data_IF_932185369478
#
_entry.id   IF_932185369478
#
_cell.length_a   1.000
_cell.length_b   1.000
_cell.length_c   1.000
_cell.angle_alpha   90.00
_cell.angle_beta   90.00
_cell.angle_gamma   90.00
#
_symmetry.space_group_name_H-M   'P 1'
#
loop_
_entity.id
_entity.type
_entity.pdbx_description
1 polymer ?
#
# COMPACT_ATOMS: atom_id res chain seq x y z
N UNK A 1 -16.11 34.58 29.85
CA UNK A 1 -15.99 35.82 29.26
C UNK A 1 -14.64 36.34 29.17
N UNK A 2 -13.56 35.62 28.49
CA UNK A 2 -12.79 37.12 28.50
C UNK A 2 -11.77 37.66 26.78
N UNK A 3 -12.35 38.33 26.66
CA UNK A 3 -11.89 39.05 25.43
C UNK A 3 -10.22 39.72 25.23
N UNK A 4 -9.75 38.86 24.13
CA UNK A 4 -8.18 38.82 23.73
C UNK A 4 -8.27 40.00 22.48
N UNK A 5 -7.74 40.86 22.79
CA UNK A 5 -7.54 42.07 22.02
C UNK A 5 -6.38 42.07 21.19
N UNK A 6 -6.63 41.79 19.82
CA UNK A 6 -5.55 42.11 18.65
C UNK A 6 -5.18 43.71 18.55
N UNK A 7 -3.51 43.52 18.76
CA UNK A 7 -3.18 44.40 18.81
C UNK A 7 -2.65 44.15 16.71
N UNK A 8 -2.94 45.27 15.92
CA UNK A 8 -2.53 45.85 14.65
C UNK A 8 -1.61 46.75 14.96
N UNK A 9 -0.28 46.52 14.70
CA UNK A 9 0.38 47.37 14.22
C UNK A 9 1.17 47.48 12.89
N UNK A 10 0.65 48.68 11.73
CA UNK A 10 0.63 48.65 10.25
C UNK A 10 2.24 49.57 10.77
N UNK A 11 3.41 49.23 9.70
CA UNK A 11 4.06 49.56 9.16
C UNK A 11 4.45 50.05 7.87
N UNK A 12 4.02 50.94 7.39
CA UNK A 12 4.17 51.23 6.34
C UNK A 12 5.48 52.21 5.69
N UNK A 13 6.24 51.09 4.98
CA UNK A 13 7.60 51.92 4.33
C UNK A 13 7.71 51.95 2.56
N UNK A 14 7.40 53.18 2.36
CA UNK A 14 7.49 53.15 0.78
C UNK A 14 9.02 53.66 0.41
N UNK A 15 9.23 52.67 -0.52
CA UNK A 15 10.91 52.83 -0.90
C UNK A 15 10.62 52.92 -2.21
N UNK A 16 11.14 54.21 -3.06
CA UNK A 16 10.64 54.36 -4.67
C UNK A 16 12.02 54.00 -5.06
N UNK A 17 12.30 53.15 -5.66
CA UNK A 17 13.45 52.80 -6.38
C UNK A 17 13.31 51.97 -7.94
N UNK A 18 12.97 52.82 -8.65
CA UNK A 18 13.44 52.63 -10.17
C UNK A 18 15.05 52.08 -10.72
N UNK A 19 14.89 50.59 -10.50
CA UNK A 19 16.39 50.25 -11.77
C UNK A 19 16.10 48.97 -12.16
N UNK A 20 15.75 49.01 -13.25
CA UNK A 20 16.23 47.52 -14.36
C UNK A 20 16.38 46.68 -13.70
N UNK A 21 15.48 45.99 -14.18
CA UNK A 21 16.37 43.87 -13.82
C UNK A 21 15.62 43.64 -14.94
N UNK A 22 15.83 43.01 -16.01
CA UNK A 22 16.01 42.16 -17.07
C UNK A 22 17.24 41.35 -16.92
N UNK A 23 16.77 39.86 -16.28
CA UNK A 23 17.39 38.72 -16.69
C UNK A 23 17.45 37.84 -15.53
N UNK A 24 16.24 37.36 -14.60
CA UNK A 24 15.86 36.51 -13.41
C UNK A 24 14.87 35.25 -14.10
N UNK A 25 14.14 34.96 -15.31
CA UNK A 25 13.48 34.00 -15.07
C UNK A 25 14.06 32.77 -15.37
N UNK A 26 15.51 32.64 -15.49
CA UNK A 26 15.82 31.33 -15.71
C UNK A 26 15.79 30.29 -14.40
N UNK A 27 16.40 30.88 -13.03
CA UNK A 27 16.72 29.78 -12.10
C UNK A 27 15.75 29.31 -11.07
N UNK A 28 14.28 30.01 -11.25
CA UNK A 28 13.62 29.58 -10.67
C UNK A 28 13.01 27.78 -11.22
N UNK A 29 12.81 28.18 -12.16
CA UNK A 29 12.39 26.91 -13.37
C UNK A 29 13.32 25.30 -13.27
N UNK A 30 14.61 25.60 -12.87
CA UNK A 30 15.40 24.63 -12.50
C UNK A 30 15.52 23.68 -11.27
N UNK A 31 15.02 24.88 -10.43
CA UNK A 31 15.08 24.46 -8.91
C UNK A 31 13.88 23.29 -8.96
N UNK A 32 12.93 24.10 -9.19
CA UNK A 32 11.55 23.01 -9.18
C UNK A 32 11.35 21.68 -10.02
N UNK A 33 12.40 21.97 -10.94
CA UNK A 33 12.52 20.42 -11.97
C UNK A 33 13.36 19.88 -11.28
N UNK A 34 14.67 20.28 -10.54
CA UNK A 34 15.43 19.66 -9.97
C UNK A 34 14.63 18.58 -8.24
N UNK A 35 13.79 19.19 -7.54
CA UNK A 35 13.11 19.25 -6.31
C UNK A 35 12.00 17.69 -6.81
N UNK A 36 11.22 18.00 -8.25
CA UNK A 36 10.62 17.10 -8.50
C UNK A 36 10.96 15.42 -8.94
N UNK A 37 12.38 16.10 -9.66
CA UNK A 37 13.04 14.43 -9.79
C UNK A 37 13.95 13.79 -8.30
N UNK A 38 14.17 14.62 -7.50
CA UNK A 38 15.16 13.43 -6.33
C UNK A 38 13.48 12.94 -5.21
N UNK A 39 12.54 13.83 -5.55
CA UNK A 39 10.97 12.85 -4.79
C UNK A 39 10.85 11.60 -5.24
N UNK A 40 10.64 11.44 -6.76
CA UNK A 40 9.94 10.11 -6.93
C UNK A 40 10.60 8.95 -6.64
N UNK A 41 12.53 8.48 -6.48
CA UNK A 41 12.98 7.93 -5.84
C UNK A 41 12.91 7.46 -4.29
N UNK A 42 12.50 8.77 -3.66
CA UNK A 42 12.00 8.25 -2.22
C UNK A 42 10.79 7.73 -2.03
N UNK A 43 9.38 8.45 -2.64
CA UNK A 43 8.55 7.77 -3.02
C UNK A 43 8.31 6.35 -3.02
N UNK A 44 9.05 5.96 -4.13
CA UNK A 44 8.93 4.40 -4.52
C UNK A 44 9.68 3.50 -3.34
N UNK A 45 10.91 4.24 -3.47
CA UNK A 45 11.69 3.38 -1.84
C UNK A 45 10.93 2.99 -0.90
N UNK A 46 9.89 4.46 -0.21
CA UNK A 46 9.55 4.20 1.24
C UNK A 46 8.21 3.21 0.76
N UNK A 47 7.52 3.31 -0.65
CA UNK A 47 6.11 2.56 -0.67
C UNK A 47 7.16 0.68 -0.78
N UNK A 48 8.14 0.42 -1.57
CA UNK A 48 8.40 -0.81 -1.56
C UNK A 48 9.23 -1.69 0.08
N UNK A 49 9.21 -0.17 0.87
CA UNK A 49 9.90 -0.71 2.40
C UNK A 49 8.60 -1.09 2.97
N UNK A 50 7.43 -1.02 2.68
CA UNK A 50 6.41 -1.30 3.35
C UNK A 50 5.82 -2.15 3.10
N UNK A 51 5.72 -2.27 1.57
CA UNK A 51 5.58 -3.90 0.76
C UNK A 51 6.53 -4.71 1.37
N UNK A 52 7.43 -5.06 1.52
CA UNK A 52 8.65 -5.55 2.53
C UNK A 52 8.16 -5.95 3.85
N UNK A 53 7.92 -4.69 4.20
CA UNK A 53 7.43 -5.12 6.16
C UNK A 53 5.69 -5.78 6.14
N UNK A 54 5.18 -5.69 5.18
CA UNK A 54 3.67 -6.43 5.13
C UNK A 54 3.86 -7.56 4.34
N UNK A 55 4.79 -7.76 3.41
CA UNK A 55 5.41 -9.34 2.66
C UNK A 55 5.71 -10.05 3.86
N UNK A 56 6.81 -9.90 4.93
CA UNK A 56 7.35 -10.17 5.50
C UNK A 56 6.46 -10.91 6.93
N UNK A 57 5.13 -9.75 7.68
CA UNK A 57 4.50 -10.13 8.17
C UNK A 57 3.33 -11.58 7.73
N UNK A 58 3.04 -11.24 6.63
CA UNK A 58 2.04 -12.63 6.21
C UNK A 58 2.52 -13.83 5.99
N UNK A 59 3.58 -13.56 4.87
CA UNK A 59 4.66 -14.95 4.62
C UNK A 59 4.86 -15.33 5.63
N UNK A 60 5.19 -15.00 7.10
CA UNK A 60 5.63 -15.68 8.03
C UNK A 60 4.75 -16.05 9.04
N UNK A 61 3.51 -15.12 8.63
CA UNK A 61 2.21 -16.40 9.59
C UNK A 61 1.73 -17.44 8.71
N UNK A 62 1.92 -17.35 7.50
CA UNK A 62 1.52 -18.14 6.65
C UNK A 62 2.32 -19.49 6.73
N UNK A 63 3.51 -19.40 7.05
CA UNK A 63 4.27 -20.27 7.04
C UNK A 63 4.28 -21.06 8.58
N UNK A 64 3.79 -19.63 9.50
CA UNK A 64 4.10 -20.21 10.82
C UNK A 64 2.78 -21.34 11.43
N UNK A 65 1.36 -21.09 10.06
CA UNK A 65 0.30 -22.19 10.78
C UNK A 65 0.85 -23.16 10.89
N UNK A 66 0.50 -24.17 11.62
CA UNK A 66 0.47 -26.09 11.11
C UNK A 66 -0.38 -26.15 10.06
N UNK A 67 0.25 -27.04 9.22
CA UNK A 67 -0.35 -27.98 7.79
C UNK A 67 -1.80 -28.62 8.34
N UNK A 68 -2.00 -29.19 9.20
CA UNK A 68 -3.23 -29.53 9.94
C UNK A 68 -4.35 -28.38 10.18
N UNK A 69 -3.34 -26.99 10.37
CA UNK A 69 -4.73 -25.88 10.51
C UNK A 69 -4.79 -24.97 9.76
N UNK A 70 -4.21 -25.22 8.17
CA UNK A 70 -4.25 -23.96 7.47
C UNK A 70 -5.62 -24.17 6.76
N UNK A 71 -6.32 -25.08 6.79
CA UNK A 71 -7.42 -25.18 6.65
C UNK A 71 -8.81 -24.59 7.60
N UNK A 72 -8.25 -24.47 8.51
CA UNK A 72 -8.69 -23.92 9.62
C UNK A 72 -10.00 -22.48 9.42
N UNK A 73 -11.32 -23.18 9.95
CA UNK A 73 -12.24 -21.92 9.85
C UNK A 73 -12.56 -21.29 11.58
N UNK A 74 -13.03 -20.41 12.13
CA UNK A 74 -13.72 -20.44 13.29
C UNK A 74 -15.13 -21.31 13.20
N UNK A 75 -15.94 -21.15 12.11
CA UNK A 75 -17.45 -22.00 12.07
C UNK A 75 -17.25 -23.47 12.80
N UNK A 76 -15.93 -24.04 12.22
CA UNK A 76 -15.61 -25.38 13.01
C UNK A 76 -15.74 -25.32 14.55
N UNK A 77 -15.78 -24.52 15.32
CA UNK A 77 -15.40 -24.19 16.87
C UNK A 77 -17.18 -24.44 17.87
N UNK A 78 -18.02 -24.33 16.97
CA UNK A 78 -19.39 -24.09 17.20
C UNK A 78 -19.12 -23.43 18.57
N UNK A 79 -18.34 -22.32 18.48
CA UNK A 79 -18.89 -21.13 19.68
C UNK A 79 -20.03 -20.45 20.14
N UNK A 80 -20.53 -20.77 20.69
CA UNK A 80 -22.10 -20.19 21.54
C UNK A 80 -22.30 -18.68 21.47
N UNK A 81 -23.32 -18.15 20.52
CA UNK A 81 -23.43 -17.01 20.34
C UNK A 81 -22.78 -16.34 19.43
N UNK A 82 -22.02 -16.81 18.61
CA UNK A 82 -20.34 -16.36 17.51
C UNK A 82 -21.36 -16.88 15.83
N UNK A 83 -21.55 -16.14 15.02
CA UNK A 83 -21.68 -15.78 13.84
C UNK A 83 -20.43 -16.18 13.20
N UNK A 84 -20.19 -16.74 13.09
CA UNK A 84 -18.98 -17.85 11.97
C UNK A 84 -19.29 -18.19 10.36
N UNK A 85 -20.24 -17.96 9.71
CA UNK A 85 -20.72 -18.68 8.68
C UNK A 85 -20.53 -17.93 7.87
N UNK A 86 -19.62 -18.19 6.72
CA UNK A 86 -19.60 -18.04 5.79
C UNK A 86 -17.55 -17.29 5.96
N UNK A 87 -17.07 -17.01 6.98
CA UNK A 87 -15.55 -16.65 7.33
C UNK A 87 -15.00 -17.76 6.42
N UNK A 88 -13.92 -17.39 6.12
CA UNK A 88 -12.76 -17.46 5.13
C UNK A 88 -12.01 -18.91 5.88
N UNK A 89 -11.84 -19.91 5.49
CA UNK A 89 -10.72 -20.70 6.36
C UNK A 89 -9.25 -20.04 5.64
N UNK A 90 -7.73 -20.35 7.01
CA UNK A 90 -6.98 -19.33 7.02
C UNK A 90 -6.05 -19.77 5.21
N UNK A 91 -6.59 -20.96 4.57
CA UNK A 91 -5.66 -20.88 3.34
C UNK A 91 -6.59 -19.87 2.36
N UNK A 92 -8.03 -19.90 2.49
CA UNK A 92 -8.66 -19.04 1.68
C UNK A 92 -8.10 -17.53 1.97
N UNK A 93 -8.33 -17.40 3.13
CA UNK A 93 -7.55 -16.14 3.73
C UNK A 93 -6.03 -15.61 2.80
N UNK A 94 -5.48 -16.30 3.17
CA UNK A 94 -4.02 -16.65 2.29
C UNK A 94 -4.25 -16.02 0.60
N UNK A 95 -4.58 -16.75 -0.02
CA UNK A 95 -5.29 -16.64 -1.56
C UNK A 95 -6.07 -15.47 -1.85
N UNK A 96 -6.59 -14.79 -1.08
CA UNK A 96 -7.56 -13.64 -0.86
C UNK A 96 -6.16 -12.46 -0.76
N UNK A 97 -5.68 -12.71 0.18
CA UNK A 97 -4.78 -11.37 0.10
C UNK A 97 -3.65 -11.53 -1.33
N UNK A 98 -3.30 -12.74 -2.07
CA UNK A 98 -2.21 -12.68 -3.06
C UNK A 98 -3.14 -12.14 -4.10
N UNK A 99 -4.44 -12.69 -4.03
CA UNK A 99 -5.58 -12.40 -5.58
C UNK A 99 -5.39 -10.46 -4.96
N UNK A 100 -5.98 -10.07 -4.09
CA UNK A 100 -5.54 -8.74 -3.77
C UNK A 100 -4.60 -7.82 -4.11
N UNK A 101 -3.19 -8.30 -4.26
CA UNK A 101 -1.92 -7.87 -4.74
C UNK A 101 -2.20 -7.96 -5.96
N UNK A 102 -2.35 -9.17 -6.89
CA UNK A 102 -2.26 -9.06 -8.25
C UNK A 102 -3.69 -8.09 -8.64
N UNK A 103 -5.07 -8.01 -7.88
CA UNK A 103 -5.66 -7.06 -8.79
C UNK A 103 -5.26 -5.26 -8.60
N UNK A 104 -4.57 -5.20 -7.48
CA UNK A 104 -4.16 -4.18 -7.28
C UNK A 104 -2.86 -3.69 -8.25
N UNK A 105 -2.15 -4.51 -8.17
CA UNK A 105 -0.80 -3.97 -9.22
C UNK A 105 -0.77 -4.59 -10.45
N UNK A 106 -1.57 -5.69 -11.26
CA UNK A 106 -1.56 -5.87 -12.54
C UNK A 106 -2.23 -4.61 -13.55
N UNK A 107 -2.76 -3.94 -12.82
CA UNK A 107 -3.11 -2.61 -14.05
C UNK A 107 -2.31 -1.68 -13.69
N UNK A 108 -1.51 -1.70 -12.97
CA UNK A 108 -0.16 -0.26 -12.88
C UNK A 108 1.05 -1.24 -13.66
N UNK A 109 1.36 -2.48 -13.72
CA UNK A 109 2.45 -3.45 -13.99
C UNK A 109 1.96 -3.44 -15.41
N UNK A 110 0.70 -3.43 -15.94
CA UNK A 110 0.19 -3.90 -17.18
C UNK A 110 0.15 -5.93 -17.40
N UNK A 111 0.34 -6.23 -16.32
CA UNK A 111 0.35 -7.90 -16.13
C UNK A 111 -0.81 -8.30 -16.49
N UNK A 112 -0.33 -9.70 -16.67
CA UNK A 112 -2.37 -10.26 -17.12
C UNK A 112 -2.64 -10.93 -15.35
N UNK A 113 -3.54 -10.39 -15.34
CA UNK A 113 -4.27 -11.23 -14.02
C UNK A 113 -4.09 -12.26 -14.35
N UNK A 114 -3.71 -13.76 -13.01
CA UNK A 114 -3.63 -15.02 -12.86
C UNK A 114 -5.19 -15.98 -12.88
N UNK A 115 -5.04 -17.07 -13.48
CA UNK A 115 -6.52 -17.54 -14.04
C UNK A 115 -7.05 -17.62 -12.16
N UNK A 116 -8.66 -18.10 -12.68
CA UNK A 116 -9.21 -18.03 -11.08
C UNK A 116 -9.11 -17.11 -10.05
N UNK A 117 -9.31 -16.04 -10.32
CA UNK A 117 -9.26 -14.78 -9.47
C UNK A 117 -10.52 -13.99 -9.42
N UNK A 118 -11.44 -14.68 -10.41
CA UNK A 118 -12.62 -13.92 -10.88
C UNK A 118 -13.82 -13.75 -8.97
N UNK A 119 -13.56 -14.14 -7.80
CA UNK A 119 -14.25 -13.95 -6.69
C UNK A 119 -14.10 -13.59 -5.34
N UNK A 120 -12.26 -13.54 -5.68
CA UNK A 120 -11.47 -12.60 -5.08
C UNK A 120 -10.66 -13.48 -4.27
N UNK A 121 -10.65 -14.62 -4.03
CA UNK A 121 -10.20 -15.64 -2.80
C UNK A 121 -9.15 -16.39 -3.72
N UNK A 122 -8.82 -16.41 -5.28
CA UNK A 122 -7.63 -16.79 -5.24
C UNK A 122 -8.25 -17.93 -6.19
N UNK A 123 -7.13 -18.84 -7.09
CA UNK A 123 -7.59 -19.80 -7.50
C UNK A 123 -7.85 -21.40 -7.00
N UNK A 124 -8.59 -21.67 -7.08
CA UNK A 124 -9.38 -22.92 -6.16
C UNK A 124 -8.53 -24.27 -6.37
N UNK A 125 -7.77 -24.27 -7.38
CA UNK A 125 -6.81 -25.61 -7.86
C UNK A 125 -5.22 -25.46 -7.12
N UNK A 126 -5.23 -23.83 -6.11
CA UNK A 126 -4.40 -24.20 -5.01
C UNK A 126 -4.50 -25.20 -3.98
N UNK A 127 -4.07 -26.21 -4.02
CA UNK A 127 -4.26 -27.03 -2.66
C UNK A 127 -3.25 -27.05 -1.27
N UNK A 128 -2.49 -27.05 -1.62
CA UNK A 128 -1.41 -27.29 -0.78
C UNK A 128 -0.91 -26.00 -0.25
N UNK A 129 -0.40 -25.87 1.13
CA UNK A 129 0.26 -24.69 1.56
C UNK A 129 1.44 -24.45 1.23
N UNK A 130 1.99 -25.18 0.88
CA UNK A 130 3.29 -24.82 -0.17
C UNK A 130 2.75 -24.48 -1.91
N UNK A 131 1.73 -24.66 -2.37
CA UNK A 131 1.34 -23.83 -3.30
C UNK A 131 0.39 -22.44 -3.12
N UNK A 132 -0.47 -22.29 -2.26
CA UNK A 132 -0.81 -21.31 -1.48
C UNK A 132 0.32 -20.31 -0.98
N UNK A 133 1.70 -20.30 -0.52
CA UNK A 133 2.60 -19.54 -0.28
C UNK A 133 3.17 -19.21 -1.10
N UNK A 134 3.60 -19.96 -2.02
CA UNK A 134 4.22 -19.65 -3.16
C UNK A 134 3.37 -18.43 -4.18
N UNK A 135 1.90 -18.98 -4.45
CA UNK A 135 1.28 -17.81 -4.87
C UNK A 135 1.05 -16.55 -4.05
N UNK A 136 1.34 -16.87 -2.89
CA UNK A 136 1.02 -15.34 -2.19
C UNK A 136 2.07 -14.50 -2.45
N UNK A 137 3.71 -15.12 -2.06
CA UNK A 137 5.00 -14.76 -2.52
C UNK A 137 5.07 -13.87 -3.71
N UNK A 138 4.56 -14.78 -5.02
CA UNK A 138 4.32 -14.14 -6.10
C UNK A 138 3.84 -13.25 -6.28
N UNK A 139 2.41 -12.73 -5.71
CA UNK A 139 1.96 -11.68 -5.49
C UNK A 139 2.40 -10.34 -4.97
N UNK A 140 3.78 -10.66 -4.43
CA UNK A 140 4.50 -9.38 -3.41
C UNK A 140 5.20 -9.11 -4.82
N UNK A 141 5.76 -10.32 -5.04
CA UNK A 141 6.69 -10.18 -5.59
C UNK A 141 6.66 -8.70 -7.57
N UNK A 142 4.93 -9.06 -7.34
CA UNK A 142 4.80 -8.45 -8.29
C UNK A 142 4.60 -6.56 -8.09
N UNK A 143 4.87 -6.43 -6.51
CA UNK A 143 4.37 -5.07 -5.94
C UNK A 143 6.02 -4.52 -5.81
N UNK A 144 6.64 -5.28 -5.79
CA UNK A 144 8.52 -4.82 -5.76
C UNK A 144 8.68 -4.04 -7.30
#
# INVERSE_FOLDING_TARGET
MKQIRIFLLSALLIFTGAALREGTKSAASGAQAQQSQQSAPMIASTVDRQISSIEKQVVEAAEAMPEDKFNFAPESLNIAGGEYKGVRTFAVQVRHVAASNYFIWSPITGDKLPEGLKDGNGPESLKTKADIIRFLKDSFALGH
#
